data_IF_955306635826
#
_entry.id   IF_955306635826
#
_cell.length_a   1.000
_cell.length_b   1.000
_cell.length_c   1.000
_cell.angle_alpha   90.00
_cell.angle_beta   90.00
_cell.angle_gamma   90.00
#
_symmetry.space_group_name_H-M   'P 1'
#
loop_
_entity.id
_entity.type
_entity.pdbx_description
1 polymer ?
#
# COMPACT_ATOMS: atom_id res chain seq x y z
N UNK A 1 -1.38 -2.62 21.93
CA UNK A 1 -0.74 -2.91 20.63
C UNK A 1 -0.09 -1.91 19.81
N UNK A 2 0.83 -1.35 19.23
CA UNK A 2 1.48 -0.16 18.14
C UNK A 2 1.26 -0.95 16.78
N UNK A 3 1.03 -0.56 15.74
CA UNK A 3 0.99 -0.94 14.23
C UNK A 3 1.21 0.36 13.20
N UNK A 4 2.33 0.11 12.77
CA UNK A 4 3.33 1.05 11.71
C UNK A 4 2.24 0.56 10.52
N UNK A 5 1.51 1.93 10.03
CA UNK A 5 1.26 1.80 8.40
C UNK A 5 1.71 2.79 7.52
N UNK A 6 2.60 2.04 6.94
CA UNK A 6 3.35 3.10 5.67
C UNK A 6 2.05 3.34 4.62
N UNK A 7 2.43 4.34 3.85
CA UNK A 7 1.25 4.67 2.51
C UNK A 7 0.06 5.09 3.58
N UNK A 8 0.25 5.51 4.74
CA UNK A 8 -1.21 5.94 5.50
C UNK A 8 -2.05 7.19 5.34
N UNK A 9 -1.26 7.85 4.74
CA UNK A 9 -1.98 8.96 4.83
C UNK A 9 -2.59 9.18 2.65
N UNK A 10 -2.59 8.05 2.24
CA UNK A 10 -3.07 7.66 0.81
C UNK A 10 -4.62 6.83 1.14
N UNK A 11 -5.22 7.04 0.27
CA UNK A 11 -6.54 6.54 0.21
C UNK A 11 -6.91 5.09 0.60
N UNK A 12 -5.97 4.07 0.62
CA UNK A 12 -6.15 2.86 1.14
C UNK A 12 -5.99 2.75 2.50
N UNK A 13 -4.59 3.12 2.80
CA UNK A 13 -3.90 3.66 4.04
C UNK A 13 -4.30 3.73 5.37
N UNK A 14 -5.45 5.07 4.76
CA UNK A 14 -6.10 5.88 5.35
C UNK A 14 -7.57 5.24 5.91
N UNK A 15 -8.12 4.58 5.19
CA UNK A 15 -9.49 3.56 5.51
C UNK A 15 -9.14 2.16 6.42
N UNK A 16 -7.72 2.14 6.15
CA UNK A 16 -7.20 0.68 6.83
C UNK A 16 -6.84 1.26 8.49
N UNK A 17 -6.11 2.74 8.33
CA UNK A 17 -5.96 3.55 9.69
C UNK A 17 -7.37 3.43 10.03
N UNK A 18 -8.59 4.13 9.81
CA UNK A 18 -9.39 4.35 10.58
C UNK A 18 -10.06 3.08 11.18
N UNK A 19 -9.78 1.54 10.18
CA UNK A 19 -10.76 0.34 10.68
C UNK A 19 -9.89 0.15 11.96
N UNK A 20 -8.21 0.12 12.10
CA UNK A 20 -7.53 -0.22 13.37
C UNK A 20 -7.82 0.95 14.31
N UNK A 21 -7.98 2.18 14.26
CA UNK A 21 -8.42 3.14 15.59
C UNK A 21 -10.44 2.24 16.04
N UNK A 22 -10.62 1.98 15.09
CA UNK A 22 -12.11 1.48 15.54
C UNK A 22 -12.07 0.01 15.94
N UNK A 23 -11.15 -0.41 15.73
CA UNK A 23 -10.32 -1.95 16.82
C UNK A 23 -9.86 -1.38 18.16
N UNK A 24 -9.61 -0.09 18.57
CA UNK A 24 -8.92 0.03 19.51
C UNK A 24 -7.60 0.19 19.47
N UNK A 25 -7.03 -0.27 18.30
CA UNK A 25 -5.06 -0.02 18.12
C UNK A 25 -4.99 1.33 17.73
N UNK A 26 -3.64 1.39 18.33
CA UNK A 26 -2.83 2.30 18.42
C UNK A 26 -1.88 2.44 16.66
N UNK A 27 -1.85 3.01 16.09
CA UNK A 27 -0.92 3.62 14.93
C UNK A 27 -0.68 4.55 14.75
N UNK A 28 1.04 4.40 14.17
CA UNK A 28 1.83 5.25 13.19
C UNK A 28 1.86 5.12 11.97
N UNK A 29 1.29 6.34 11.30
CA UNK A 29 2.22 6.96 9.78
C UNK A 29 3.10 6.64 9.36
N UNK A 30 3.39 6.52 8.47
CA UNK A 30 5.25 6.09 8.07
C UNK A 30 4.78 6.70 6.26
N UNK A 31 4.83 8.14 5.94
CA UNK A 31 4.27 8.40 4.51
C UNK A 31 5.35 9.49 4.16
N UNK A 32 5.50 9.50 2.40
CA UNK A 32 6.81 10.49 2.00
C UNK A 32 5.63 11.49 1.35
N UNK A 33 4.70 11.56 1.44
CA UNK A 33 3.65 12.29 1.10
C UNK A 33 3.58 12.51 -0.87
N UNK A 34 4.31 11.78 -1.41
CA UNK A 34 4.32 12.24 -3.03
C UNK A 34 2.99 11.99 -3.24
N UNK A 35 2.27 11.12 -3.04
CA UNK A 35 0.66 11.26 -3.14
C UNK A 35 -0.33 11.30 -1.88
N UNK A 36 0.25 10.99 -0.25
CA UNK A 36 -0.67 10.84 0.21
C UNK A 36 -0.86 12.41 1.00
N UNK A 37 -1.85 12.87 1.41
CA UNK A 37 -2.35 14.27 2.19
C UNK A 37 -1.86 14.27 4.11
N UNK A 38 -1.02 15.11 4.10
CA UNK A 38 -0.71 15.11 5.25
C UNK A 38 -2.21 15.63 6.08
N UNK A 39 -2.97 16.29 5.78
CA UNK A 39 -4.52 16.69 6.24
C UNK A 39 -5.09 15.24 6.63
N UNK A 40 -4.67 14.11 5.91
CA UNK A 40 -5.64 12.64 6.05
C UNK A 40 -5.26 12.02 7.87
N UNK A 41 -3.75 12.15 7.93
CA UNK A 41 -3.53 11.52 9.16
C UNK A 41 -3.05 12.66 10.08
N UNK A 42 -2.95 14.07 10.11
CA UNK A 42 -3.33 14.76 11.31
C UNK A 42 -4.43 15.39 11.67
N UNK A 43 -5.48 15.82 10.63
CA UNK A 43 -6.46 16.48 10.75
C UNK A 43 -7.45 15.50 10.83
N UNK A 44 -8.16 14.18 10.19
CA UNK A 44 -9.29 13.69 9.60
C UNK A 44 -9.11 12.20 10.77
N UNK A 45 -7.55 11.37 10.84
CA UNK A 45 -7.29 10.19 11.42
C UNK A 45 -6.33 10.86 12.81
N UNK A 46 -5.52 12.26 12.88
CA UNK A 46 -5.69 12.34 14.25
C UNK A 46 -4.51 11.35 15.13
N UNK A 47 -3.46 11.07 13.46
CA UNK A 47 -2.79 9.73 13.98
C UNK A 47 -1.36 10.55 14.24
N UNK A 48 -0.44 9.92 14.72
CA UNK A 48 1.06 10.05 14.60
C UNK A 48 1.66 10.01 13.32
N UNK A 49 2.25 11.13 12.42
CA UNK A 49 2.52 10.97 11.31
C UNK A 49 3.94 11.38 11.14
N UNK A 50 4.69 10.12 10.50
CA UNK A 50 6.25 10.38 10.51
C UNK A 50 6.33 10.75 8.41
N UNK A 51 7.14 11.66 8.06
CA UNK A 51 7.11 12.13 7.20
C UNK A 51 8.56 11.02 6.30
N UNK A 52 8.80 10.50 5.72
CA UNK A 52 9.92 9.84 5.18
C UNK A 52 10.14 8.68 4.51
N UNK A 53 11.21 8.18 4.02
CA UNK A 53 11.02 6.87 3.18
C UNK A 53 10.76 5.72 3.40
N UNK A 54 10.16 4.53 3.18
CA UNK A 54 10.31 3.29 3.34
C UNK A 54 11.79 2.95 3.33
N UNK A 55 12.67 3.44 2.35
CA UNK A 55 13.49 2.77 2.27
C UNK A 55 14.71 3.40 3.05
N UNK A 56 14.28 3.91 4.10
CA UNK A 56 15.14 4.66 5.19
C UNK A 56 15.46 3.43 6.43
N UNK A 57 16.61 3.02 6.56
CA UNK A 57 17.00 1.98 7.58
C UNK A 57 16.83 2.43 9.01
N UNK A 58 17.42 3.71 9.01
CA UNK A 58 17.66 3.94 10.81
C UNK A 58 16.41 4.64 11.05
N UNK A 59 15.68 5.28 9.97
CA UNK A 59 14.26 5.51 10.14
C UNK A 59 13.23 4.39 11.03
N UNK A 60 12.89 3.37 10.01
CA UNK A 60 12.14 2.00 10.26
C UNK A 60 13.05 1.29 11.47
N UNK A 61 13.86 1.42 11.78
CA UNK A 61 14.87 0.71 13.10
C UNK A 61 14.59 1.61 14.01
N UNK A 62 14.64 2.97 14.51
CA UNK A 62 14.02 3.36 15.27
C UNK A 62 12.36 3.49 15.57
N UNK A 63 11.52 3.59 14.25
CA UNK A 63 9.91 3.27 14.55
C UNK A 63 10.01 1.70 15.30
N UNK A 64 10.61 0.70 14.68
CA UNK A 64 10.53 -0.49 15.01
C UNK A 64 10.42 -0.75 16.41
N UNK A 65 11.64 -0.37 17.17
CA UNK A 65 12.04 -0.21 17.96
C UNK A 65 11.12 0.52 19.17
N UNK A 66 10.50 1.48 18.64
CA UNK A 66 9.53 2.49 19.90
C UNK A 66 10.40 3.13 20.24
N UNK A 67 11.66 3.46 19.54
CA UNK A 67 12.28 4.62 19.79
C UNK A 67 12.22 6.04 19.48
N UNK A 68 11.17 5.81 18.22
CA UNK A 68 11.21 7.37 17.56
C UNK A 68 10.26 7.89 18.44
N UNK A 69 9.93 9.63 18.37
CA UNK A 69 9.35 10.57 19.19
C UNK A 69 7.33 10.15 18.90
N UNK A 70 7.57 9.97 17.56
CA UNK A 70 6.32 8.90 17.40
C UNK A 70 5.03 8.13 17.84
N UNK A 71 6.27 7.42 18.33
CA UNK A 71 6.31 6.21 19.03
C UNK A 71 5.35 6.71 20.36
N UNK A 72 4.66 7.63 20.86
CA UNK A 72 4.41 7.95 22.20
C UNK A 72 4.56 7.11 23.59
N UNK A 73 3.94 6.16 23.10
CA UNK A 73 4.13 4.70 24.47
C UNK A 73 5.35 4.07 24.51
N UNK A 74 6.79 4.96 23.93
CA UNK A 74 8.43 3.72 23.86
C UNK A 74 7.51 2.10 23.60
N UNK A 75 6.41 1.85 23.27
CA UNK A 75 6.37 0.19 22.65
C UNK A 75 6.69 0.33 21.57
N UNK A 76 7.52 -1.10 21.14
CA UNK A 76 8.00 -1.54 19.57
C UNK A 76 6.44 -1.85 18.71
N UNK A 77 6.75 -1.46 17.65
CA UNK A 77 5.60 -2.13 16.42
C UNK A 77 5.60 -3.32 16.47
N UNK A 78 4.41 -3.50 16.58
CA UNK A 78 4.03 -5.12 16.36
C UNK A 78 3.62 -5.88 15.22
N UNK A 79 3.16 -4.89 14.60
CA UNK A 79 2.83 -5.54 13.54
C UNK A 79 3.27 -4.38 12.06
N UNK A 80 2.76 -4.54 10.72
CA UNK A 80 3.46 -3.67 9.78
C UNK A 80 2.07 -3.81 8.98
N UNK A 81 1.47 -2.62 8.29
CA UNK A 81 0.31 -2.72 7.14
C UNK A 81 1.52 -1.77 6.19
N UNK A 82 1.86 -2.45 5.03
CA UNK A 82 2.60 -2.08 3.65
C UNK A 82 1.16 -1.30 2.69
N UNK A 83 1.14 -0.34 2.75
CA UNK A 83 0.65 0.26 1.36
C UNK A 83 1.22 1.14 0.65
N UNK A 84 2.43 1.57 0.81
CA UNK A 84 3.29 2.64 0.46
C UNK A 84 3.72 2.06 -0.93
N UNK A 85 3.11 3.22 -1.98
CA UNK A 85 3.78 2.46 -3.23
C UNK A 85 3.54 3.27 -4.25
N UNK A 86 4.18 3.36 -5.62
CA UNK A 86 4.02 4.10 -6.52
C UNK A 86 2.29 3.14 -6.77
N UNK A 87 1.52 3.52 -7.77
CA UNK A 87 0.21 2.70 -8.25
C UNK A 87 0.04 3.06 -9.37
N UNK A 88 0.41 3.87 -10.33
CA UNK A 88 -0.21 4.50 -11.83
C UNK A 88 0.78 3.54 -12.75
N UNK A 89 0.00 2.81 -13.11
CA UNK A 89 0.33 1.69 -14.50
C UNK A 89 0.85 2.34 -15.59
N UNK A 90 0.01 3.30 -16.07
CA UNK A 90 0.79 4.03 -17.40
C UNK A 90 1.98 4.54 -16.89
N UNK A 91 2.27 5.54 -15.47
CA UNK A 91 3.42 5.68 -15.44
C UNK A 91 4.77 4.56 -15.24
N UNK A 92 4.28 3.65 -14.45
CA UNK A 92 5.62 2.43 -14.94
C UNK A 92 5.98 2.34 -15.66
N UNK A 93 5.16 2.27 -16.89
CA UNK A 93 5.65 2.20 -18.37
C UNK A 93 6.36 2.99 -18.87
N UNK A 94 6.51 4.17 -18.41
CA UNK A 94 7.11 5.65 -18.66
C UNK A 94 8.33 5.40 -17.48
N UNK A 95 7.90 5.52 -16.74
CA UNK A 95 9.62 5.55 -15.60
C UNK A 95 9.65 4.11 -14.80
N UNK A 96 9.79 3.36 -14.97
CA UNK A 96 10.32 1.76 -14.54
C UNK A 96 11.27 1.95 -13.32
N UNK A 97 12.04 3.00 -13.92
CA UNK A 97 13.24 2.34 -12.26
C UNK A 97 12.65 3.50 -11.39
N UNK A 98 11.64 4.63 -11.24
CA UNK A 98 11.29 5.26 -10.32
C UNK A 98 10.65 3.73 -9.10
N UNK A 99 9.68 2.94 -10.05
CA UNK A 99 8.86 1.79 -9.65
C UNK A 99 9.74 0.39 -8.86
N UNK A 100 10.80 0.04 -9.62
CA UNK A 100 11.76 -0.66 -9.08
C UNK A 100 12.39 0.04 -7.84
N UNK A 101 12.69 0.93 -7.84
CA UNK A 101 13.34 1.62 -6.80
C UNK A 101 13.30 1.56 -5.21
N UNK A 102 11.27 2.42 -5.28
CA UNK A 102 10.59 2.29 -4.64
C UNK A 102 9.54 1.23 -4.07
N UNK A 103 9.13 -0.01 -5.14
CA UNK A 103 8.02 -0.69 -4.58
C UNK A 103 8.72 -1.76 -4.20
N UNK A 104 9.93 -2.35 -4.82
CA UNK A 104 10.77 -3.14 -4.86
C UNK A 104 11.85 -2.62 -3.66
N UNK A 105 13.11 -1.89 -3.89
CA UNK A 105 14.11 -1.21 -2.98
C UNK A 105 13.58 -1.62 -1.67
N UNK A 106 12.81 -0.70 -1.54
CA UNK A 106 12.60 0.04 -0.44
C UNK A 106 11.81 -0.61 0.20
N UNK A 107 10.62 -2.13 -0.17
CA UNK A 107 10.26 -2.77 0.10
C UNK A 107 10.87 -4.11 1.09
N UNK A 108 12.37 -3.99 0.50
CA UNK A 108 13.22 -5.26 0.78
C UNK A 108 13.94 -4.72 1.82
N UNK A 109 13.96 -3.02 1.84
CA UNK A 109 14.85 -2.23 3.38
C UNK A 109 13.65 -2.50 4.02
N UNK A 110 12.51 -2.72 4.36
CA UNK A 110 11.67 -2.78 5.03
C UNK A 110 12.05 -4.03 5.39
N UNK A 111 11.34 -5.15 5.21
CA UNK A 111 11.36 -6.60 5.14
C UNK A 111 12.86 -7.14 6.21
N UNK A 112 14.15 -6.55 5.82
CA UNK A 112 15.41 -6.37 6.42
C UNK A 112 14.93 -6.35 7.52
N UNK A 113 14.67 -5.12 7.40
CA UNK A 113 14.60 -4.64 9.25
C UNK A 113 13.37 -4.94 9.92
N UNK A 114 12.37 -5.60 9.57
CA UNK A 114 11.21 -6.42 10.39
C UNK A 114 12.38 -7.90 11.00
N UNK A 115 12.76 -8.61 10.12
CA UNK A 115 13.76 -9.79 10.69
C UNK A 115 14.66 -9.73 11.58
N UNK A 116 15.50 -7.89 11.58
CA UNK A 116 16.47 -7.94 12.28
C UNK A 116 15.58 -7.67 13.56
N UNK A 117 14.53 -6.83 13.60
CA UNK A 117 13.91 -6.50 14.76
C UNK A 117 13.32 -8.25 15.61
N UNK A 118 12.24 -8.59 14.39
CA UNK A 118 12.36 -9.99 15.12
C UNK A 118 13.37 -10.98 15.86
N UNK A 119 14.80 -10.85 15.06
CA UNK A 119 15.19 -11.40 16.00
C UNK A 119 15.80 -10.75 17.36
N UNK A 120 16.13 -9.57 17.16
CA UNK A 120 16.38 -8.81 18.42
C UNK A 120 15.26 -8.94 19.50
N UNK A 121 14.19 -9.21 19.33
CA UNK A 121 13.49 -9.34 20.63
C UNK A 121 12.84 -10.35 20.61
N UNK A 122 13.36 -11.65 19.64
CA UNK A 122 12.56 -13.37 20.01
C UNK A 122 11.42 -13.55 19.33
N UNK A 123 10.82 -12.65 18.91
CA UNK A 123 9.41 -12.68 18.23
C UNK A 123 9.66 -11.93 16.99
N UNK A 124 8.44 -12.50 15.75
CA UNK A 124 8.31 -12.07 14.39
C UNK A 124 7.60 -10.77 14.29
N UNK A 125 7.58 -9.70 13.47
CA UNK A 125 7.16 -8.70 13.56
C UNK A 125 6.37 -8.99 11.92
N UNK A 126 5.14 -9.54 12.23
CA UNK A 126 4.52 -9.58 10.93
C UNK A 126 3.97 -8.38 9.92
N UNK A 127 3.73 -8.92 8.79
CA UNK A 127 3.62 -7.77 7.44
C UNK A 127 2.04 -8.11 6.67
N UNK A 128 1.50 -7.24 6.74
CA UNK A 128 0.31 -7.34 5.50
C UNK A 128 0.93 -6.47 4.36
N UNK A 129 0.63 -6.94 3.13
CA UNK A 129 1.17 -6.54 2.11
C UNK A 129 0.21 -5.82 1.21
N UNK A 130 -0.32 -4.89 0.68
CA UNK A 130 -1.00 -4.31 -0.12
C UNK A 130 -0.47 -4.86 -1.90
N UNK A 131 -1.22 -5.77 -2.20
CA UNK A 131 -0.36 -6.31 -3.78
C UNK A 131 -1.86 -6.16 -4.61
N UNK A 132 -1.67 -6.39 -6.03
CA UNK A 132 -2.86 -5.62 -6.78
C UNK A 132 -3.19 -7.40 -7.57
N UNK A 133 -4.31 -6.98 -8.56
CA UNK A 133 -4.60 -7.90 -9.68
C UNK A 133 -3.95 -7.82 -10.75
N UNK A 134 -3.42 -6.85 -10.49
CA UNK A 134 -2.10 -6.18 -11.98
C UNK A 134 -0.82 -7.56 -11.71
N UNK A 135 -0.89 -8.36 -10.65
CA UNK A 135 0.29 -9.40 -11.15
C UNK A 135 -0.42 -10.79 -11.85
N UNK A 136 -1.69 -10.51 -12.11
CA UNK A 136 -1.83 -11.80 -12.71
C UNK A 136 -2.22 -11.72 -14.68
N UNK A 137 -2.14 -10.33 -14.57
CA UNK A 137 -1.89 -10.18 -16.43
C UNK A 137 -3.03 -10.56 -16.75
N UNK A 138 -3.07 -10.52 -17.99
CA UNK A 138 -4.63 -11.03 -18.84
C UNK A 138 -4.72 -12.49 -18.40
N UNK A 139 -5.70 -13.10 -17.56
CA UNK A 139 -6.35 -14.16 -17.39
C UNK A 139 -6.95 -15.61 -18.35
N UNK A 140 -6.72 -16.36 -18.54
CA UNK A 140 -7.07 -17.20 -19.68
C UNK A 140 -8.37 -17.33 -19.08
N UNK A 141 -8.79 -17.34 -17.55
CA UNK A 141 -10.10 -17.81 -16.98
C UNK A 141 -10.73 -16.84 -15.87
N UNK A 142 -12.06 -16.46 -15.94
CA UNK A 142 -12.85 -15.84 -15.14
C UNK A 142 -13.49 -16.53 -14.46
N UNK A 143 -13.71 -16.36 -13.09
CA UNK A 143 -13.06 -15.55 -12.11
C UNK A 143 -11.90 -15.76 -11.97
N UNK A 144 -10.86 -15.10 -11.50
CA UNK A 144 -9.58 -14.92 -11.25
C UNK A 144 -9.73 -15.77 -9.85
N UNK A 145 -8.94 -16.75 -9.52
CA UNK A 145 -8.41 -17.66 -8.03
C UNK A 145 -7.46 -17.08 -7.66
N UNK A 146 -6.68 -17.01 -6.56
CA UNK A 146 -5.50 -17.06 -5.96
C UNK A 146 -4.79 -18.18 -6.52
N UNK A 147 -5.28 -18.78 -6.64
CA UNK A 147 -4.38 -19.97 -7.15
C UNK A 147 -4.30 -19.72 -9.16
N UNK A 148 -4.50 -18.66 -9.83
CA UNK A 148 -4.65 -18.43 -10.93
C UNK A 148 -2.66 -17.90 -11.10
N UNK A 149 -2.34 -18.40 -12.49
CA UNK A 149 -1.15 -18.15 -12.38
C UNK A 149 -0.74 -16.96 -12.57
N UNK A 150 0.44 -16.03 -12.40
CA UNK A 150 0.80 -14.94 -12.48
C UNK A 150 2.03 -14.74 -13.48
N UNK A 151 1.11 -13.52 -14.17
CA UNK A 151 1.81 -13.08 -15.39
C UNK A 151 1.99 -11.72 -16.03
N UNK A 152 2.73 -10.46 -14.97
CA UNK A 152 2.19 -9.18 -15.00
C UNK A 152 2.65 -8.62 -16.47
N UNK A 153 2.00 -7.62 -16.62
CA UNK A 153 2.52 -7.11 -18.31
C UNK A 153 2.48 -6.01 -17.95
N UNK A 154 3.32 -5.24 -17.05
CA UNK A 154 3.37 -4.25 -17.09
C UNK A 154 4.19 -3.67 -15.63
N UNK A 155 5.55 -2.59 -15.36
CA UNK A 155 6.37 -2.94 -14.34
C UNK A 155 6.02 -2.90 -12.95
N UNK A 156 4.70 -2.36 -12.80
CA UNK A 156 3.90 -1.75 -11.66
C UNK A 156 3.79 -3.07 -10.71
N UNK A 157 3.20 -4.18 -12.19
CA UNK A 157 2.46 -5.26 -11.92
C UNK A 157 3.75 -6.33 -11.24
N UNK A 158 4.99 -6.32 -12.34
CA UNK A 158 6.55 -7.08 -11.94
C UNK A 158 6.50 -6.45 -10.71
N UNK A 159 6.39 -5.21 -10.21
CA UNK A 159 7.35 -4.89 -8.55
C UNK A 159 6.24 -5.80 -7.85
N UNK A 160 4.81 -5.53 -7.60
CA UNK A 160 4.12 -6.27 -6.99
C UNK A 160 4.59 -7.97 -7.19
N UNK A 161 4.33 -8.67 -7.75
CA UNK A 161 4.43 -10.22 -7.88
C UNK A 161 6.01 -10.02 -7.46
N UNK A 162 7.29 -9.33 -7.56
CA UNK A 162 8.42 -9.84 -7.03
C UNK A 162 8.30 -9.17 -5.86
N UNK A 163 8.03 -8.67 -5.04
CA UNK A 163 7.25 -8.58 -3.37
C UNK A 163 7.35 -9.70 -3.20
N UNK A 164 6.32 -10.19 -3.46
CA UNK A 164 5.44 -11.66 -3.50
C UNK A 164 5.96 -12.83 -2.80
N UNK A 165 7.13 -12.91 -4.26
CA UNK A 165 8.02 -13.42 -4.18
C UNK A 165 9.38 -13.09 -3.09
N UNK A 166 9.72 -12.17 -2.84
CA UNK A 166 10.26 -11.99 -1.29
C UNK A 166 9.75 -12.31 -0.10
N UNK A 167 8.70 -12.09 0.23
CA UNK A 167 7.74 -12.59 1.29
C UNK A 167 7.36 -14.40 1.45
N UNK A 168 7.57 -14.78 0.35
CA UNK A 168 7.29 -16.48 0.22
C UNK A 168 8.65 -16.32 0.91
N UNK A 169 10.07 -16.44 -0.17
CA UNK A 169 11.40 -16.21 0.63
C UNK A 169 11.88 -16.00 2.20
N UNK A 170 11.26 -15.01 2.51
CA UNK A 170 11.96 -14.71 3.92
C UNK A 170 10.84 -14.93 4.64
N UNK A 171 9.38 -15.52 4.64
CA UNK A 171 8.69 -16.93 5.77
C UNK A 171 9.50 -17.82 5.46
N UNK A 172 9.92 -18.36 4.45
CA UNK A 172 10.89 -19.72 4.42
C UNK A 172 11.80 -19.35 4.82
N UNK A 173 12.63 -18.80 4.57
CA UNK A 173 14.16 -18.20 5.17
C UNK A 173 14.22 -17.72 6.78
N UNK A 174 13.42 -17.01 6.99
CA UNK A 174 13.61 -16.61 8.27
C UNK A 174 12.60 -16.21 9.07
N UNK A 175 11.24 -17.35 8.65
CA UNK A 175 9.87 -17.35 9.34
C UNK A 175 9.18 -16.03 9.79
N UNK A 176 9.28 -15.28 8.50
CA UNK A 176 8.46 -14.19 9.05
C UNK A 176 7.09 -14.05 8.13
N UNK A 177 6.19 -13.88 9.38
CA UNK A 177 4.91 -13.90 9.20
C UNK A 177 3.91 -12.50 7.84
N UNK A 178 3.21 -13.53 6.62
CA UNK A 178 2.74 -12.06 5.88
C UNK A 178 1.81 -12.87 5.07
N UNK A 179 0.47 -11.63 5.18
CA UNK A 179 -0.54 -11.46 4.79
C UNK A 179 -0.41 -11.09 3.51
N UNK A 180 -1.18 -11.31 2.17
CA UNK A 180 -0.67 -10.40 0.87
C UNK A 180 -2.46 -10.68 0.38
N UNK A 181 -2.50 -9.46 0.35
CA UNK A 181 -4.10 -9.06 -0.54
C UNK A 181 -3.80 -8.38 -1.96
N UNK A 182 -4.72 -9.24 -2.98
CA UNK A 182 -4.79 -8.63 -4.19
C UNK A 182 -6.24 -8.11 -4.41
N UNK A 183 -5.56 -6.66 -4.42
CA UNK A 183 -7.02 -5.83 -4.56
C UNK A 183 -6.61 -5.95 -6.36
N UNK A 184 -8.59 -5.96 -6.57
CA UNK A 184 -8.93 -5.47 -8.13
C UNK A 184 -9.51 -3.65 -8.43
N UNK A 185 -10.26 -3.21 -7.58
CA UNK A 185 -10.57 -1.93 -7.55
C UNK A 185 -11.22 -1.66 -6.23
N UNK A 186 -9.99 -0.91 -5.87
CA UNK A 186 -10.80 -0.58 -4.18
C UNK A 186 -12.02 0.80 -4.98
N UNK A 187 -12.66 0.67 -4.05
CA UNK A 187 -13.90 1.87 -4.37
C UNK A 187 -14.17 2.51 -2.69
N UNK A 188 -14.56 3.15 -2.58
CA UNK A 188 -15.57 4.25 -2.21
C UNK A 188 -15.47 5.01 -0.78
N UNK A 189 -16.00 5.56 0.13
CA UNK A 189 -15.43 7.20 0.78
C UNK A 189 -16.08 6.43 2.25
N UNK A 190 -15.63 6.93 3.63
CA UNK A 190 -16.15 6.62 4.84
C UNK A 190 -17.37 7.14 5.47
N UNK A 191 -17.98 6.80 5.56
CA UNK A 191 -19.50 7.36 6.08
C UNK A 191 -19.14 8.22 6.75
N UNK A 192 -18.09 8.78 7.01
CA UNK A 192 -18.04 10.04 8.16
C UNK A 192 -17.65 11.42 7.35
N UNK A 193 -17.69 10.95 5.81
CA UNK A 193 -17.71 11.86 5.14
C UNK A 193 -16.19 12.92 4.91
N UNK A 194 -15.33 11.91 5.84
CA UNK A 194 -13.68 12.62 5.85
C UNK A 194 -12.85 11.97 5.15
N UNK A 195 -13.02 10.79 4.71
CA UNK A 195 -12.10 9.44 3.85
C UNK A 195 -12.60 9.19 2.65
N UNK A 196 -11.68 9.91 1.59
CA UNK A 196 -12.01 9.03 0.37
C UNK A 196 -10.92 9.08 -0.78
N UNK A 197 -11.37 9.13 -2.17
CA UNK A 197 -10.29 9.14 -2.53
C UNK A 197 -10.31 9.99 -3.28
N UNK A 198 -8.72 10.52 -3.87
CA UNK A 198 -8.38 11.61 -4.20
C UNK A 198 -7.15 11.92 -4.05
N UNK A 199 -6.61 11.56 -5.98
CA UNK A 199 -5.36 11.27 -6.65
C UNK A 199 -5.72 12.54 -7.73
N UNK A 200 -4.23 13.01 -7.89
CA UNK A 200 -3.74 13.84 -8.82
C UNK A 200 -2.26 13.47 -9.44
N UNK A 201 -2.23 12.88 -11.00
CA UNK A 201 -3.77 12.63 -11.92
C UNK A 201 -4.82 11.89 -11.11
N UNK A 202 -6.18 11.75 -11.48
CA UNK A 202 -7.30 10.97 -11.67
C UNK A 202 -7.05 10.26 -12.50
N UNK A 203 -7.17 9.08 -12.11
CA UNK A 203 -7.04 7.56 -13.19
C UNK A 203 -8.26 6.43 -13.00
N UNK A 204 -8.89 6.84 -11.74
CA UNK A 204 -9.54 5.99 -11.22
C UNK A 204 -11.29 5.92 -12.39
N UNK A 205 -12.23 4.59 -12.47
CA UNK A 205 -13.24 4.83 -13.45
C UNK A 205 -14.28 5.65 -12.54
N UNK A 206 -14.65 5.71 -11.33
CA UNK A 206 -15.77 6.16 -10.49
C UNK A 206 -15.95 7.81 -10.68
N UNK A 207 -14.26 8.08 -9.45
CA UNK A 207 -13.78 9.70 -9.60
C UNK A 207 -14.10 10.24 -10.81
N UNK A 208 -13.65 10.23 -12.11
CA UNK A 208 -13.62 10.40 -13.70
C UNK A 208 -14.91 10.53 -13.94
N UNK A 209 -15.63 9.01 -13.71
CA UNK A 209 -17.26 9.31 -13.89
C UNK A 209 -17.88 10.99 -13.34
N UNK A 210 -18.04 10.55 -11.90
CA UNK A 210 -18.52 11.58 -10.92
C UNK A 210 -18.07 13.19 -11.65
N UNK A 211 -16.86 13.20 -11.93
CA UNK A 211 -16.08 14.51 -12.44
C UNK A 211 -16.38 14.82 -14.19
N UNK A 212 -17.12 13.94 -14.73
CA UNK A 212 -17.56 13.92 -15.86
C UNK A 212 -19.38 14.64 -15.59
N UNK A 213 -20.22 13.77 -14.96
CA UNK A 213 -21.24 13.81 -14.12
C UNK A 213 -21.20 15.38 -13.63
N UNK A 214 -20.59 15.81 -12.87
CA UNK A 214 -20.48 16.99 -12.34
C UNK A 214 -19.88 18.39 -13.10
N UNK A 215 -19.30 17.79 -14.36
CA UNK A 215 -19.08 19.08 -15.48
C UNK A 215 -17.23 19.68 -15.14
N UNK A 216 -16.87 18.60 -14.20
CA UNK A 216 -14.92 19.03 -14.04
C UNK A 216 -14.22 18.49 -15.22
N UNK A 217 -14.78 17.88 -15.71
CA UNK A 217 -14.03 17.12 -16.85
C UNK A 217 -15.54 17.28 -17.98
N UNK A 218 -14.95 16.99 -19.46
CA UNK A 218 -15.65 17.12 -20.53
C UNK A 218 -16.24 16.08 -21.07
N UNK A 219 -15.98 14.60 -20.45
CA UNK A 219 -16.20 13.68 -20.72
C UNK A 219 -15.51 12.75 -20.32
N UNK A 220 -16.07 11.19 -19.86
CA UNK A 220 -15.68 9.89 -19.51
C UNK A 220 -14.87 9.59 -20.76
N UNK A 221 -13.40 9.28 -21.17
CA UNK A 221 -13.26 8.04 -22.27
C UNK A 221 -13.01 6.98 -21.96
N UNK A 222 -13.21 6.46 -22.95
CA UNK A 222 -13.91 4.63 -23.34
C UNK A 222 -12.50 4.61 -24.12
N UNK A 223 -11.71 3.87 -23.39
CA UNK A 223 -10.44 3.26 -23.87
C UNK A 223 -10.24 2.19 -25.03
N UNK A 224 -11.34 1.49 -25.27
CA UNK A 224 -11.80 0.28 -25.92
C UNK A 224 -12.54 -0.18 -25.67
N UNK A 225 -13.39 -0.79 -26.72
CA UNK A 225 -14.58 -1.74 -26.58
C UNK A 225 -14.44 -2.60 -27.81
N UNK A 226 -13.53 -3.23 -27.87
CA UNK A 226 -12.92 -4.57 -28.94
C UNK A 226 -12.42 -5.64 -27.63
N UNK A 227 -12.58 -5.66 -26.22
CA UNK A 227 -12.11 -6.73 -25.21
C UNK A 227 -13.42 -7.65 -25.41
N UNK A 228 -12.69 -9.32 -25.13
CA UNK A 228 -13.68 -10.39 -25.41
C UNK A 228 -14.12 -10.38 -24.58
N UNK A 229 -14.62 -9.77 -23.49
CA UNK A 229 -15.86 -9.42 -22.23
C UNK A 229 -17.10 -9.42 -22.67
N UNK A 230 -18.29 -9.15 -22.06
CA UNK A 230 -19.41 -8.87 -21.65
C UNK A 230 -19.43 -8.02 -21.32
N UNK A 231 -18.90 -6.66 -21.13
CA UNK A 231 -18.73 -5.42 -20.12
C UNK A 231 -17.71 -4.47 -21.29
#
# INVERSE_FOLDING_TARGET
MTILVTGGAGYIGSHAVRALQRAGRAVVVLDNLVYGHRAIAEDALQVPLVVGQVGDRDLLDRLLQGTHPACATGEPIQAVLHFAAYAYVGESVVDPAKYYRNNLGDTLTLLEALVAEGRRRGTAVPIVFSSTCATYGVPEQVPILETTPQHPINPYGHTKRMVEQLLTDFAAAYGLPSVIFRYFNAAGADPAGDLGENHNPETHLIPLALDALTGRIPCLQIFGDDYPTPD
#
